data_IF_435027553442
#
_entry.id   IF_435027553442
#
_cell.length_a   1.000
_cell.length_b   1.000
_cell.length_c   1.000
_cell.angle_alpha   90.00
_cell.angle_beta   90.00
_cell.angle_gamma   90.00
#
_symmetry.space_group_name_H-M   'P 1'
#
loop_
_entity.id
_entity.type
_entity.pdbx_description
1 polymer ?
#
# COMPACT_ATOMS: atom_id res chain seq x y z
N UNK A 1 14.65 -31.89 -0.76
CA UNK A 1 14.15 -30.50 -1.16
C UNK A 1 14.97 -29.85 0.33
N UNK A 2 16.07 -28.52 -0.01
CA UNK A 2 16.68 -27.90 1.26
C UNK A 2 15.57 -27.21 1.27
N UNK A 3 15.88 -26.83 3.03
CA UNK A 3 14.74 -26.20 4.03
C UNK A 3 14.84 -24.74 3.55
N UNK A 4 14.03 -23.88 3.33
CA UNK A 4 13.55 -22.49 2.86
C UNK A 4 14.62 -21.90 4.06
N UNK A 5 14.99 -21.01 3.02
CA UNK A 5 15.89 -19.70 3.99
C UNK A 5 15.57 -18.77 4.03
N UNK A 6 15.03 -18.33 5.40
CA UNK A 6 14.44 -17.04 5.70
C UNK A 6 15.03 -15.76 6.11
N UNK A 7 15.29 -14.42 5.77
CA UNK A 7 15.80 -13.47 6.23
C UNK A 7 15.14 -12.46 7.22
N UNK A 8 14.63 -11.89 8.43
CA UNK A 8 14.24 -11.52 8.41
C UNK A 8 14.78 -9.98 9.18
N UNK A 9 14.79 -8.58 8.00
CA UNK A 9 15.52 -7.62 8.58
C UNK A 9 15.04 -6.69 9.15
N UNK A 10 15.31 -6.93 10.67
CA UNK A 10 15.52 -5.87 11.77
C UNK A 10 16.35 -5.50 12.52
N UNK A 11 16.56 -4.46 12.86
CA UNK A 11 17.69 -4.07 14.10
C UNK A 11 16.76 -4.67 15.35
N UNK A 12 16.22 -5.01 16.08
CA UNK A 12 15.59 -5.43 16.49
C UNK A 12 15.32 -7.08 17.29
N UNK A 13 16.35 -7.92 17.10
CA UNK A 13 16.45 -9.23 17.06
C UNK A 13 15.57 -10.09 18.21
N UNK A 14 16.19 -9.08 19.51
CA UNK A 14 15.19 -9.23 20.65
C UNK A 14 13.65 -8.80 21.30
N UNK A 15 13.35 -8.25 19.81
CA UNK A 15 11.36 -7.60 19.95
C UNK A 15 10.51 -8.92 19.81
N UNK A 16 9.27 -8.60 20.72
CA UNK A 16 8.58 -9.97 20.39
C UNK A 16 8.38 -10.55 19.03
N UNK A 17 8.35 -9.08 17.95
CA UNK A 17 7.55 -9.76 16.67
C UNK A 17 8.79 -10.25 16.19
N UNK A 18 9.81 -9.91 16.10
CA UNK A 18 11.09 -10.67 16.04
C UNK A 18 11.27 -11.92 15.77
N UNK A 19 11.23 -12.22 17.56
CA UNK A 19 11.43 -13.42 18.25
C UNK A 19 9.91 -14.67 17.96
N UNK A 20 9.16 -14.17 17.76
CA UNK A 20 7.90 -14.56 17.14
C UNK A 20 8.09 -15.49 15.73
N UNK A 21 8.05 -14.66 14.73
CA UNK A 21 8.19 -14.72 13.36
C UNK A 21 9.17 -16.00 12.92
N UNK A 22 10.66 -15.85 13.85
CA UNK A 22 11.61 -16.44 13.84
C UNK A 22 11.00 -18.19 14.38
N UNK A 23 10.68 -17.71 15.85
CA UNK A 23 10.08 -19.50 16.26
C UNK A 23 9.35 -20.28 15.16
N UNK A 24 8.44 -19.36 14.55
CA UNK A 24 7.41 -20.24 13.70
C UNK A 24 7.83 -20.15 12.58
N UNK A 25 8.58 -19.93 12.40
CA UNK A 25 9.40 -19.69 10.88
C UNK A 25 10.14 -21.70 11.32
N UNK A 26 10.97 -21.38 12.47
CA UNK A 26 12.01 -22.87 12.73
C UNK A 26 11.22 -23.73 13.42
N UNK A 27 10.12 -23.55 13.60
CA UNK A 27 8.20 -24.34 13.95
C UNK A 27 8.11 -25.01 11.95
N UNK A 28 8.15 -24.30 11.60
CA UNK A 28 7.84 -24.40 9.99
C UNK A 28 8.95 -24.84 9.29
N UNK A 29 10.23 -25.35 9.54
CA UNK A 29 11.26 -26.23 9.34
C UNK A 29 12.12 -25.21 8.05
N UNK A 30 12.46 -23.89 8.25
CA UNK A 30 12.74 -22.78 7.69
C UNK A 30 13.75 -22.43 8.51
N UNK A 31 15.70 -22.32 7.60
CA UNK A 31 16.37 -21.77 8.03
C UNK A 31 16.61 -19.92 8.50
N UNK A 32 16.33 -19.47 9.41
CA UNK A 32 16.39 -18.26 9.65
C UNK A 32 17.38 -17.27 10.01
N UNK A 33 17.55 -16.33 9.45
CA UNK A 33 18.81 -15.13 9.91
C UNK A 33 17.91 -13.84 10.08
N UNK A 34 18.49 -13.37 11.38
CA UNK A 34 17.87 -12.35 11.53
C UNK A 34 19.21 -11.29 11.29
N UNK A 35 18.80 -10.05 10.32
CA UNK A 35 19.99 -9.57 9.78
C UNK A 35 19.89 -8.03 9.76
N UNK A 36 20.35 -7.26 10.75
CA UNK A 36 20.14 -5.56 11.16
C UNK A 36 20.76 -5.05 9.33
N UNK A 37 19.46 -4.53 8.88
CA UNK A 37 19.79 -3.72 7.22
C UNK A 37 20.82 -3.06 7.15
N UNK A 38 21.13 -2.52 8.53
CA UNK A 38 22.18 -0.93 8.35
C UNK A 38 23.42 -2.10 8.66
N UNK A 39 24.06 -3.28 8.97
CA UNK A 39 24.94 -4.11 8.74
C UNK A 39 25.18 -4.76 7.23
N UNK A 40 24.46 -4.33 6.48
CA UNK A 40 24.42 -4.93 5.04
C UNK A 40 25.52 -4.21 4.07
N UNK A 41 26.41 -4.67 3.31
CA UNK A 41 26.63 -3.68 1.61
C UNK A 41 25.90 -4.27 0.65
N UNK A 42 26.07 -3.30 -0.22
CA UNK A 42 24.99 -3.44 -1.71
C UNK A 42 26.28 -3.88 -2.89
N UNK A 43 26.36 -5.02 -3.59
CA UNK A 43 27.42 -5.18 -4.62
C UNK A 43 26.47 -5.37 -6.10
N UNK A 44 26.66 -4.22 -7.02
CA UNK A 44 25.86 -3.85 -7.90
C UNK A 44 26.63 -4.65 -9.22
N UNK A 45 25.92 -5.24 -10.12
CA UNK A 45 26.68 -5.62 -11.54
C UNK A 45 25.98 -6.04 -12.68
N UNK A 46 26.08 -6.37 -13.72
CA UNK A 46 25.26 -7.40 -14.53
C UNK A 46 24.33 -8.34 -14.48
N UNK A 47 24.56 -8.59 -13.27
CA UNK A 47 24.13 -10.43 -12.70
C UNK A 47 23.34 -10.33 -11.74
N UNK A 48 22.70 -9.59 -11.43
CA UNK A 48 21.17 -9.13 -10.13
C UNK A 48 21.63 -8.84 -9.01
N UNK A 49 22.92 -8.43 -9.01
CA UNK A 49 23.96 -8.40 -7.80
C UNK A 49 24.21 -8.85 -6.61
N UNK A 50 24.16 -8.31 -5.72
CA UNK A 50 24.53 -9.16 -3.81
C UNK A 50 23.84 -8.16 -2.52
N UNK A 51 23.11 -9.06 -1.99
CA UNK A 51 23.49 -8.16 -0.61
C UNK A 51 24.63 -9.07 0.07
N UNK A 52 25.28 -8.53 1.01
CA UNK A 52 26.41 -9.23 1.62
C UNK A 52 26.11 -9.07 3.20
N UNK A 53 26.38 -9.73 4.10
CA UNK A 53 26.48 -9.85 5.67
C UNK A 53 27.56 -10.24 6.04
N UNK A 54 28.30 -9.41 7.08
CA UNK A 54 29.47 -10.29 7.75
C UNK A 54 30.46 -10.79 7.11
N UNK A 55 30.39 -9.69 5.28
CA UNK A 55 31.47 -10.23 4.60
C UNK A 55 31.51 -11.61 3.55
N UNK A 56 30.06 -12.06 3.66
CA UNK A 56 29.16 -13.00 3.09
C UNK A 56 28.28 -12.62 2.20
N UNK A 57 27.97 -13.25 1.01
CA UNK A 57 26.78 -13.30 0.17
C UNK A 57 25.56 -13.38 0.81
N UNK A 58 24.49 -12.93 1.05
CA UNK A 58 23.18 -13.76 2.23
C UNK A 58 22.34 -14.31 0.45
N UNK A 59 22.45 -15.51 0.66
CA UNK A 59 21.43 -16.72 -0.27
C UNK A 59 20.13 -17.16 0.50
N UNK A 60 19.41 -16.41 0.19
CA UNK A 60 17.88 -16.49 1.13
C UNK A 60 16.60 -16.73 -0.25
N UNK A 61 15.74 -17.43 0.34
CA UNK A 61 14.51 -17.63 -0.90
C UNK A 61 13.49 -16.60 -0.63
N UNK A 62 13.21 -16.20 1.04
CA UNK A 62 12.23 -14.83 1.06
C UNK A 62 13.11 -14.13 2.44
N UNK A 63 12.67 -12.90 2.20
CA UNK A 63 12.54 -11.57 3.43
C UNK A 63 11.45 -11.60 3.83
N UNK A 64 11.84 -10.92 5.08
CA UNK A 64 10.67 -10.31 5.98
C UNK A 64 11.03 -9.15 6.55
N UNK A 65 10.78 -8.01 5.81
CA UNK A 65 11.30 -6.90 6.34
C UNK A 65 10.28 -6.37 7.26
N UNK A 66 11.44 -6.25 8.54
CA UNK A 66 11.48 -5.48 9.65
C UNK A 66 11.58 -4.01 9.63
N UNK A 67 11.43 -3.36 9.10
CA UNK A 67 12.10 -2.11 8.85
C UNK A 67 11.38 -0.56 9.92
N UNK A 68 12.16 -0.21 10.71
CA UNK A 68 11.73 1.00 11.62
C UNK A 68 11.88 2.30 11.07
N UNK A 69 10.73 3.09 10.88
CA UNK A 69 10.54 4.48 10.50
C UNK A 69 11.90 5.02 10.39
N UNK A 70 12.94 5.15 11.77
CA UNK A 70 14.08 5.87 11.36
C UNK A 70 15.24 5.35 10.47
N UNK A 71 15.37 3.89 9.54
CA UNK A 71 16.11 3.49 8.83
C UNK A 71 15.52 3.05 7.84
N UNK A 72 14.06 4.08 7.36
CA UNK A 72 13.09 4.00 6.12
C UNK A 72 13.90 3.85 4.92
N UNK A 73 14.63 4.91 4.70
CA UNK A 73 15.75 5.29 3.75
C UNK A 73 16.98 4.12 3.43
N UNK A 74 17.49 2.98 4.80
CA UNK A 74 18.66 2.81 4.50
C UNK A 74 17.62 1.64 4.21
N UNK A 75 16.71 0.74 5.37
CA UNK A 75 16.24 -0.25 4.98
C UNK A 75 15.48 -0.42 3.93
N UNK A 76 14.70 0.12 3.06
CA UNK A 76 14.48 -0.05 1.48
C UNK A 76 15.17 -0.37 0.13
N UNK A 77 16.77 0.22 1.01
CA UNK A 77 17.30 0.12 -0.56
C UNK A 77 17.94 -1.57 -0.41
N UNK A 78 17.74 -2.03 0.59
CA UNK A 78 18.21 -3.02 0.94
C UNK A 78 17.40 -4.23 0.52
N UNK A 79 15.86 -4.20 0.84
CA UNK A 79 15.02 -5.04 0.64
C UNK A 79 14.54 -4.76 -1.17
N UNK A 80 14.89 -3.13 -1.31
CA UNK A 80 15.07 -3.18 -3.39
C UNK A 80 16.00 -3.95 -4.23
N UNK A 81 17.07 -4.20 -3.30
CA UNK A 81 18.27 -5.23 -3.84
C UNK A 81 17.52 -6.56 -3.34
N UNK A 82 17.48 -7.34 -2.87
CA UNK A 82 16.58 -8.72 -2.62
C UNK A 82 15.89 -8.87 -3.60
N UNK A 83 14.67 -7.78 -4.05
CA UNK A 83 13.82 -7.62 -4.99
C UNK A 83 14.41 -8.29 -6.45
N UNK A 84 15.12 -7.15 -6.59
CA UNK A 84 15.86 -7.70 -8.24
C UNK A 84 16.82 -8.74 -7.68
N UNK A 85 17.03 -9.43 -6.79
CA UNK A 85 18.16 -10.66 -6.64
C UNK A 85 16.48 -11.49 -7.15
N UNK A 86 15.63 -11.67 -7.46
CA UNK A 86 14.46 -12.42 -7.71
C UNK A 86 13.72 -12.96 -6.22
N UNK A 87 14.41 -12.33 -5.18
CA UNK A 87 14.12 -13.15 -3.45
C UNK A 87 12.66 -12.44 -3.53
N UNK A 88 11.66 -13.10 -3.02
CA UNK A 88 10.67 -12.95 -2.38
C UNK A 88 10.63 -11.71 -0.76
N UNK A 89 9.94 -11.11 -0.86
CA UNK A 89 10.29 -9.93 0.06
C UNK A 89 8.55 -9.89 0.68
N UNK A 90 7.91 -9.71 1.71
CA UNK A 90 6.65 -9.38 2.32
C UNK A 90 7.28 -8.58 3.42
N UNK A 91 7.32 -6.99 2.99
CA UNK A 91 6.60 -6.39 2.00
C UNK A 91 7.59 -5.52 1.23
N UNK A 92 7.02 -5.19 -0.05
CA UNK A 92 8.22 -4.22 -1.27
C UNK A 92 8.54 -3.17 -0.85
N UNK A 93 9.73 -3.10 -1.26
CA UNK A 93 10.05 -1.34 -1.22
C UNK A 93 9.07 -0.72 -1.35
N UNK A 94 8.64 -0.51 -2.44
CA UNK A 94 7.78 0.76 -2.55
C UNK A 94 6.24 0.55 -1.89
N UNK A 95 5.92 -0.61 -1.39
CA UNK A 95 4.44 -1.11 -0.50
C UNK A 95 5.18 -0.20 0.74
N UNK A 96 6.52 -0.64 1.39
CA UNK A 96 6.91 0.24 2.36
C UNK A 96 6.84 1.45 2.72
N UNK A 97 7.92 2.12 1.26
CA UNK A 97 7.36 3.76 1.46
C UNK A 97 6.19 4.27 1.03
N UNK A 98 5.18 3.50 0.36
CA UNK A 98 3.97 4.42 0.08
C UNK A 98 3.09 4.27 1.81
N UNK A 99 3.42 3.09 2.25
CA UNK A 99 2.55 3.09 3.52
C UNK A 99 3.08 4.36 4.79
N UNK A 100 4.53 4.55 4.76
CA UNK A 100 5.31 5.58 4.97
C UNK A 100 4.44 7.27 5.11
N UNK A 101 4.47 7.93 3.77
CA UNK A 101 3.61 8.74 3.73
C UNK A 101 2.48 8.41 3.89
N UNK A 102 1.95 9.00 4.79
CA UNK A 102 0.25 8.92 4.98
C UNK A 102 -0.73 10.07 4.05
N UNK A 103 -0.19 11.50 3.12
CA UNK A 103 -0.63 11.72 2.06
C UNK A 103 -0.49 10.79 0.81
N UNK A 104 1.00 10.51 0.41
CA UNK A 104 0.44 9.04 -0.78
C UNK A 104 0.35 8.11 -0.86
N UNK A 105 -0.09 7.68 0.40
CA UNK A 105 -1.36 6.81 1.04
C UNK A 105 -2.20 6.92 0.60
N UNK A 106 -3.19 8.25 1.86
CA UNK A 106 -4.50 8.73 1.06
C UNK A 106 -5.04 8.72 -0.14
N UNK A 107 -3.79 9.60 -0.89
CA UNK A 107 -4.10 10.21 -2.59
C UNK A 107 -4.16 8.51 -3.25
N UNK A 108 -3.71 7.64 -2.69
CA UNK A 108 -3.63 5.95 -3.85
C UNK A 108 -5.30 5.84 -3.08
N UNK A 109 -5.29 5.54 -2.07
CA UNK A 109 -7.01 5.24 -1.35
C UNK A 109 -7.83 5.74 -1.75
N UNK A 110 -7.71 7.11 -1.44
CA UNK A 110 -8.76 7.41 -2.15
C UNK A 110 -9.21 7.52 -3.78
N UNK A 111 -8.29 7.94 -4.52
CA UNK A 111 -8.86 7.89 -6.19
C UNK A 111 -9.14 6.14 -6.38
N UNK A 112 -9.27 5.07 -5.44
CA UNK A 112 -9.07 3.36 -5.42
C UNK A 112 -10.52 3.77 -4.67
N UNK A 113 -11.57 4.89 -4.45
CA UNK A 113 -12.65 4.57 -3.44
C UNK A 113 -12.78 4.73 -1.74
N UNK A 114 -11.35 4.02 -1.79
CA UNK A 114 -11.38 3.85 0.03
C UNK A 114 -11.75 4.70 0.74
N UNK A 115 -12.89 5.01 1.96
CA UNK A 115 -13.20 5.67 2.81
C UNK A 115 -11.88 6.22 3.62
N UNK A 116 -11.39 7.23 3.57
CA UNK A 116 -10.45 8.30 3.83
C UNK A 116 -10.83 9.58 4.48
N UNK A 117 -10.68 9.95 5.81
CA UNK A 117 -11.15 11.21 6.29
C UNK A 117 -10.74 12.21 5.28
N UNK A 118 -11.82 13.52 4.78
CA UNK A 118 -11.09 14.47 4.37
C UNK A 118 -9.43 15.41 4.41
N UNK A 119 -9.05 15.44 3.86
CA UNK A 119 -7.37 15.65 4.39
C UNK A 119 -7.10 17.09 3.57
N UNK A 120 -6.03 18.27 3.95
CA UNK A 120 -5.61 19.01 3.54
C UNK A 120 -4.10 19.21 3.63
N UNK A 121 -3.82 19.14 2.22
CA UNK A 121 -2.24 19.47 2.69
C UNK A 121 -1.58 20.81 2.63
N UNK A 122 -0.98 21.47 3.49
CA UNK A 122 -1.08 22.75 3.71
C UNK A 122 0.57 23.34 3.86
N UNK A 123 0.93 23.67 3.08
CA UNK A 123 2.52 24.35 2.00
C UNK A 123 2.56 25.94 2.97
N UNK A 124 1.26 26.26 3.21
CA UNK A 124 1.59 28.03 4.02
C UNK A 124 1.25 28.09 5.30
N UNK A 125 1.52 28.98 6.03
CA UNK A 125 0.79 29.06 7.11
C UNK A 125 -0.74 30.20 6.66
N UNK A 126 -0.60 30.63 5.43
CA UNK A 126 -1.33 31.73 5.18
C UNK A 126 -3.07 31.01 4.64
N UNK A 127 -2.84 29.46 4.43
CA UNK A 127 -3.53 28.91 3.68
C UNK A 127 -4.36 28.05 4.77
N UNK A 128 -4.04 27.99 6.25
CA UNK A 128 -4.54 27.13 7.39
C UNK A 128 -5.74 27.87 7.18
N UNK A 129 -6.28 28.65 7.62
CA UNK A 129 -8.15 29.50 7.60
C UNK A 129 -8.68 28.50 6.56
N UNK A 130 -8.73 28.61 5.14
CA UNK A 130 -8.87 28.27 3.57
C UNK A 130 -8.97 26.38 4.15
N UNK A 131 -8.00 25.75 4.34
CA UNK A 131 -7.41 24.41 4.64
C UNK A 131 -8.76 23.69 5.46
N UNK A 132 -8.46 24.28 6.59
CA UNK A 132 -9.54 23.98 8.09
C UNK A 132 -10.76 23.87 7.56
N UNK A 133 -11.39 25.40 6.80
CA UNK A 133 -12.78 25.42 5.81
C UNK A 133 -13.56 24.43 5.58
N UNK A 134 -12.08 23.96 4.31
CA UNK A 134 -12.07 22.69 3.25
C UNK A 134 -12.62 21.59 4.30
N UNK A 135 -11.80 20.67 4.89
CA UNK A 135 -11.75 20.10 5.87
C UNK A 135 -13.36 19.78 6.76
N UNK A 136 -14.00 20.72 7.04
CA UNK A 136 -15.42 20.77 7.53
C UNK A 136 -15.15 21.64 8.97
N UNK A 137 -14.41 22.36 9.11
CA UNK A 137 -14.10 23.37 10.24
C UNK A 137 -13.34 23.08 11.85
N UNK A 138 -13.67 23.58 12.43
CA UNK A 138 -12.70 22.87 13.71
C UNK A 138 -13.95 21.95 14.92
N UNK A 139 -13.40 21.33 15.37
CA UNK A 139 -12.50 20.75 16.07
C UNK A 139 -11.79 20.24 14.53
N UNK A 140 -10.86 20.33 14.51
CA UNK A 140 -9.85 19.33 13.35
C UNK A 140 -8.83 18.25 14.13
N UNK A 141 -8.27 17.73 12.93
CA UNK A 141 -6.58 17.31 13.13
C UNK A 141 -5.60 18.00 12.60
N UNK A 142 -4.47 18.51 13.09
CA UNK A 142 -3.20 18.67 12.32
C UNK A 142 -2.36 17.63 12.54
N UNK A 143 -1.33 17.44 11.51
CA UNK A 143 -0.91 15.93 11.48
C UNK A 143 0.79 16.42 10.56
N UNK A 144 1.83 15.36 10.78
CA UNK A 144 2.85 15.25 10.04
C UNK A 144 2.51 14.44 8.95
N UNK A 145 3.06 14.59 7.52
CA UNK A 145 3.02 13.60 6.71
C UNK A 145 3.28 11.80 7.37
N UNK A 146 4.62 11.80 7.62
CA UNK A 146 5.87 11.36 7.97
C UNK A 146 5.75 11.14 9.22
N UNK A 147 5.74 10.13 10.19
CA UNK A 147 5.97 9.73 11.70
C UNK A 147 5.19 8.83 11.79
N UNK A 148 5.41 8.37 13.22
CA UNK A 148 4.77 7.09 14.51
C UNK A 148 4.39 6.83 15.33
N UNK A 149 3.82 6.38 15.94
CA UNK A 149 3.03 6.53 17.37
C UNK A 149 2.01 7.52 18.07
N UNK A 150 1.93 8.25 16.93
CA UNK A 150 1.47 9.85 17.18
C UNK A 150 1.63 10.91 17.71
N UNK A 151 2.76 10.82 17.31
CA UNK A 151 4.28 11.99 16.93
C UNK A 151 3.91 12.88 16.15
N UNK A 152 3.31 14.13 16.38
CA UNK A 152 2.95 15.18 15.48
C UNK A 152 1.45 14.92 14.94
N UNK A 153 0.63 14.38 15.68
CA UNK A 153 -0.89 14.35 15.24
C UNK A 153 -1.53 15.05 16.66
N UNK A 154 -2.35 15.95 16.53
CA UNK A 154 -2.86 16.90 17.40
C UNK A 154 -4.44 17.38 16.96
N UNK A 155 -5.25 17.27 17.93
CA UNK A 155 -6.68 17.72 18.05
C UNK A 155 -6.68 19.01 18.17
N UNK A 156 -7.11 19.97 17.04
CA UNK A 156 -6.99 21.54 17.33
C UNK A 156 -8.36 22.36 17.37
N UNK A 157 -8.70 22.97 18.48
CA UNK A 157 -10.36 23.43 18.79
C UNK A 157 -10.36 24.78 18.42
N UNK A 158 -9.22 25.68 17.76
CA UNK A 158 -9.18 26.88 17.04
C UNK A 158 -8.64 27.19 16.08
N UNK A 159 -9.00 27.80 15.14
CA UNK A 159 -8.17 28.71 13.97
C UNK A 159 -6.62 28.93 14.37
N UNK A 160 -6.65 29.67 15.33
CA UNK A 160 -5.74 29.90 16.14
C UNK A 160 -4.50 29.10 16.84
N UNK A 161 -5.15 27.92 17.41
CA UNK A 161 -4.27 27.08 17.79
C UNK A 161 -3.59 26.42 16.29
N UNK A 162 -4.78 25.89 15.26
CA UNK A 162 -4.41 25.39 14.14
C UNK A 162 -3.00 26.04 13.49
N UNK A 163 -3.35 27.55 12.89
CA UNK A 163 -2.22 28.51 12.73
C UNK A 163 -0.99 28.55 13.30
N UNK A 164 -0.62 28.76 15.06
CA UNK A 164 0.10 28.49 15.86
C UNK A 164 1.35 27.21 15.08
N UNK A 165 0.37 26.03 15.52
CA UNK A 165 1.13 24.76 15.20
C UNK A 165 1.18 24.53 14.07
N UNK A 166 0.92 24.75 12.52
CA UNK A 166 0.69 24.61 11.12
C UNK A 166 2.22 25.92 10.88
N UNK A 167 2.59 26.77 11.73
CA UNK A 167 3.56 26.93 11.40
C UNK A 167 5.02 27.06 12.02
N UNK A 168 4.82 26.52 13.27
CA UNK A 168 5.79 25.43 13.90
C UNK A 168 6.38 24.45 13.24
N UNK A 169 5.43 23.70 12.81
CA UNK A 169 5.70 22.46 11.80
C UNK A 169 6.49 22.76 10.79
N UNK A 170 5.75 23.52 9.69
CA UNK A 170 6.35 24.56 8.51
C UNK A 170 7.96 24.84 8.46
N UNK A 171 7.91 25.67 10.05
CA UNK A 171 9.48 25.87 9.94
C UNK A 171 10.56 24.78 10.37
N UNK A 172 9.59 23.72 10.77
CA UNK A 172 10.38 22.28 11.30
C UNK A 172 11.01 21.91 9.67
N UNK A 173 9.99 22.09 8.32
CA UNK A 173 10.07 21.79 6.97
C UNK A 173 9.20 20.35 6.83
N UNK A 174 8.42 20.57 8.05
CA UNK A 174 7.78 18.80 8.22
C UNK A 174 6.34 19.16 6.90
N UNK A 175 6.09 18.33 5.95
CA UNK A 175 4.61 18.31 5.51
C UNK A 175 3.53 18.28 6.64
N UNK A 176 3.07 19.27 6.15
CA UNK A 176 1.95 19.10 6.98
C UNK A 176 0.76 18.98 6.58
N UNK A 177 -0.58 18.02 7.10
CA UNK A 177 -1.72 17.93 6.76
C UNK A 177 -3.14 18.57 7.90
N UNK A 178 -4.04 19.01 7.50
CA UNK A 178 -5.01 19.48 8.13
C UNK A 178 -6.05 18.26 7.89
N UNK A 179 -6.82 17.18 8.43
CA UNK A 179 -7.61 16.48 8.20
C UNK A 179 -9.29 16.76 9.04
N UNK A 180 -10.21 16.57 8.77
CA UNK A 180 -11.29 16.45 9.08
C UNK A 180 -11.16 15.40 10.76
N UNK A 181 -11.82 15.28 11.76
CA UNK A 181 -12.26 15.50 12.82
C UNK A 181 -12.91 14.12 12.96
N UNK A 182 -13.00 12.81 13.12
CA UNK A 182 -14.24 11.76 13.17
C UNK A 182 -14.13 11.85 14.48
N UNK A 183 -15.57 12.66 15.35
CA UNK A 183 -15.55 12.61 16.33
C UNK A 183 -16.49 11.27 17.11
N UNK A 184 -17.16 10.72 16.73
CA UNK A 184 -17.63 9.14 16.77
C UNK A 184 -16.56 8.06 16.99
N UNK A 185 -15.29 8.42 16.48
CA UNK A 185 -14.18 8.02 17.03
C UNK A 185 -12.94 8.08 17.85
N UNK A 186 -13.56 9.10 18.64
CA UNK A 186 -13.16 9.90 19.64
C UNK A 186 -12.13 8.78 20.78
N UNK A 187 -11.27 9.05 20.77
CA UNK A 187 -10.54 7.83 21.77
C UNK A 187 -10.27 6.24 21.46
N UNK A 188 -10.73 5.91 20.86
CA UNK A 188 -11.03 4.50 19.62
C UNK A 188 -10.49 4.51 18.39
N UNK A 189 -9.82 3.31 17.65
CA UNK A 189 -9.79 2.81 16.63
C UNK A 189 -9.58 1.31 16.42
N UNK A 190 -10.31 0.66 15.46
CA UNK A 190 -10.04 -0.24 15.35
C UNK A 190 -8.56 -1.14 14.30
N UNK A 191 -7.53 -1.59 14.99
CA UNK A 191 -6.91 -2.04 14.35
C UNK A 191 -6.72 -3.60 13.34
N UNK A 192 -6.78 -3.59 12.14
CA UNK A 192 -6.62 -4.66 11.67
C UNK A 192 -5.03 -5.38 10.88
N UNK A 193 -5.53 -6.59 11.21
CA UNK A 193 -4.31 -6.88 10.66
C UNK A 193 -4.80 -8.33 9.23
N UNK A 194 -3.86 -7.63 8.47
CA UNK A 194 -4.09 -8.32 6.92
C UNK A 194 -2.66 -9.10 6.95
N UNK A 195 -2.36 -10.41 6.15
CA UNK A 195 -1.58 -11.18 5.87
C UNK A 195 -2.11 -11.90 4.52
N UNK A 196 -1.45 -11.51 3.61
CA UNK A 196 -1.61 -12.40 2.14
C UNK A 196 -3.25 -11.96 1.41
N UNK A 197 -3.37 -11.02 1.43
CA UNK A 197 -5.04 -10.38 1.45
C UNK A 197 -6.46 -10.81 2.35
N UNK A 198 -5.82 -11.48 3.64
CA UNK A 198 -6.54 -11.81 4.48
C UNK A 198 -7.17 -10.94 5.69
N UNK A 199 -7.65 -11.45 6.76
CA UNK A 199 -7.72 -10.50 7.87
C UNK A 199 -7.16 -11.19 8.94
N UNK A 200 -6.28 -11.77 9.47
CA UNK A 200 -6.20 -12.59 10.37
C UNK A 200 -6.06 -12.48 11.42
N UNK A 201 -6.85 -11.08 12.62
CA UNK A 201 -6.58 -10.55 13.59
C UNK A 201 -7.18 -9.04 13.62
N UNK A 202 -7.72 -8.75 14.18
CA UNK A 202 -8.23 -7.28 14.85
C UNK A 202 -8.24 -7.22 16.39
N UNK A 203 -8.48 -5.95 16.73
CA UNK A 203 -8.62 -5.19 18.20
C UNK A 203 -9.16 -3.70 17.99
N UNK A 204 -10.00 -4.04 18.88
CA UNK A 204 -10.05 -2.34 18.85
C UNK A 204 -8.97 -1.73 20.39
N UNK A 205 -8.84 -0.42 19.83
CA UNK A 205 -7.91 0.34 21.11
C UNK A 205 -8.83 1.25 21.61
N UNK A 206 -8.73 1.77 22.60
CA UNK A 206 -8.99 2.50 23.30
C UNK A 206 -8.46 3.29 24.61
N UNK A 207 -8.13 4.57 24.59
CA UNK A 207 -7.54 5.24 25.18
C UNK A 207 -7.87 5.51 26.16
N UNK A 208 -7.39 6.31 27.24
CA UNK A 208 -7.93 6.45 28.63
C UNK A 208 -7.95 7.54 28.75
N UNK A 209 -8.97 8.26 29.53
CA UNK A 209 -9.75 9.49 30.13
C UNK A 209 -10.15 10.44 28.48
N UNK A 210 -9.40 11.55 28.66
CA UNK A 210 -9.60 12.98 27.60
C UNK A 210 -9.06 12.84 26.38
N UNK A 211 -7.41 11.42 26.33
CA UNK A 211 -7.08 11.61 25.33
C UNK A 211 -7.52 10.98 23.86
N UNK A 212 -7.55 11.19 23.11
CA UNK A 212 -8.07 11.35 21.40
C UNK A 212 -7.34 10.43 20.78
N UNK A 213 -6.37 10.31 21.03
CA UNK A 213 -5.65 8.46 20.25
C UNK A 213 -5.21 7.68 21.03
N UNK A 214 -5.84 6.74 20.28
CA UNK A 214 -5.52 5.18 21.25
C UNK A 214 -4.73 4.14 21.27
N UNK A 215 -3.43 4.85 21.09
CA UNK A 215 -2.37 4.03 20.68
C UNK A 215 -2.13 3.80 21.93
N UNK A 216 -1.69 2.20 21.41
CA UNK A 216 -1.76 1.19 22.70
C UNK A 216 -0.34 1.70 23.52
N UNK A 217 0.57 2.23 23.08
CA UNK A 217 1.93 2.38 23.50
C UNK A 217 1.65 3.80 24.91
N UNK A 218 0.82 4.30 24.34
CA UNK A 218 -0.09 5.56 25.12
C UNK A 218 -0.52 5.14 26.80
N UNK A 219 -0.66 3.75 26.97
CA UNK A 219 -1.44 3.08 27.63
C UNK A 219 -2.90 2.65 27.54
N UNK A 220 -3.28 3.07 26.41
CA UNK A 220 -4.56 2.62 26.20
C UNK A 220 -4.93 1.03 26.10
N UNK A 221 -6.22 0.92 26.33
CA UNK A 221 -6.97 -0.45 26.75
C UNK A 221 -7.02 -1.38 25.50
N UNK A 222 -6.67 -2.50 25.13
CA UNK A 222 -7.41 -3.22 23.86
C UNK A 222 -8.19 -4.14 24.35
N UNK A 223 -9.52 -4.57 23.29
CA UNK A 223 -10.70 -4.75 23.68
C UNK A 223 -10.67 -6.19 22.57
N UNK A 224 -10.95 -7.50 22.22
CA UNK A 224 -11.04 -8.05 21.45
C UNK A 224 -12.88 -7.55 20.61
N UNK A 225 -12.54 -7.90 19.49
CA UNK A 225 -13.53 -7.32 18.48
C UNK A 225 -14.21 -8.56 17.35
N UNK A 226 -15.38 -8.93 17.39
CA UNK A 226 -15.70 -9.49 15.97
C UNK A 226 -16.09 -8.46 14.74
N UNK A 227 -15.51 -8.47 13.70
CA UNK A 227 -14.56 -7.85 13.13
C UNK A 227 -15.67 -7.34 11.96
N UNK A 228 -16.67 -6.30 11.99
CA UNK A 228 -17.98 -6.31 10.73
C UNK A 228 -17.44 -6.39 9.16
N UNK A 229 -17.60 -7.22 8.34
CA UNK A 229 -17.14 -7.74 6.80
C UNK A 229 -17.03 -6.25 6.05
N UNK A 230 -17.80 -5.16 6.37
CA UNK A 230 -17.48 -3.89 6.02
C UNK A 230 -16.34 -3.38 5.95
N UNK A 231 -15.85 -3.35 7.46
CA UNK A 231 -14.38 -3.22 8.35
C UNK A 231 -13.37 -3.87 7.32
N UNK A 232 -13.59 -5.45 7.21
CA UNK A 232 -12.73 -6.50 6.99
C UNK A 232 -12.44 -5.82 5.02
N UNK A 233 -13.30 -5.80 4.34
CA UNK A 233 -13.04 -5.36 3.39
C UNK A 233 -12.59 -3.95 2.72
N UNK A 234 -12.71 -2.93 3.38
CA UNK A 234 -12.15 -1.59 3.92
C UNK A 234 -10.08 -1.86 3.82
N UNK A 235 -9.78 -2.66 5.15
CA UNK A 235 -8.62 -3.01 5.48
C UNK A 235 -8.44 -4.13 4.25
N UNK A 236 -8.82 -5.06 3.72
CA UNK A 236 -8.41 -6.18 2.60
C UNK A 236 -7.75 -4.82 1.29
N UNK A 237 -9.06 -4.07 1.02
CA UNK A 237 -8.56 -3.11 -0.24
C UNK A 237 -7.50 -2.65 -0.22
N UNK A 238 -7.65 -1.30 1.24
CA UNK A 238 -6.71 -0.47 1.56
C UNK A 238 -5.02 -1.75 1.32
N UNK A 239 -5.01 -2.64 2.37
CA UNK A 239 -3.47 -3.09 1.90
C UNK A 239 -3.14 -3.43 0.09
N UNK A 240 -4.03 -4.04 -0.74
CA UNK A 240 -3.97 -4.53 -1.71
C UNK A 240 -3.49 -3.32 -2.66
N UNK A 241 -4.30 -2.00 -2.77
CA UNK A 241 -4.00 -0.86 -3.22
C UNK A 241 -2.67 -0.25 -3.13
N UNK A 242 -2.18 -0.76 -1.57
CA UNK A 242 -0.87 -0.32 -1.55
C UNK A 242 0.37 -1.53 -2.07
N UNK A 243 -0.02 -2.63 -2.25
CA UNK A 243 1.25 -3.94 -2.06
C UNK A 243 1.66 -4.01 -1.40
N UNK A 244 0.91 -4.07 0.26
CA UNK A 244 0.81 -4.48 1.22
C UNK A 244 0.56 -6.13 1.56
N UNK A 245 1.28 -7.02 1.47
CA UNK A 245 1.26 -8.23 2.03
C UNK A 245 1.22 -8.54 3.44
N UNK A 246 1.90 -7.85 4.05
CA UNK A 246 1.53 -8.29 5.64
C UNK A 246 1.52 -6.81 6.24
N UNK A 247 0.43 -6.39 6.67
CA UNK A 247 0.05 -4.93 7.06
C UNK A 247 -0.90 -5.16 8.70
N UNK A 248 -0.12 -4.01 8.99
CA UNK A 248 -1.70 -3.06 10.30
C UNK A 248 -2.75 -2.11 9.41
N UNK A 249 -3.93 -2.01 9.51
CA UNK A 249 -4.56 -1.22 8.88
C UNK A 249 -4.95 -0.54 9.91
N UNK A 250 -5.33 0.72 10.25
CA UNK A 250 -5.99 1.17 11.58
C UNK A 250 -7.28 1.74 10.97
N UNK A 251 -8.73 1.65 11.03
CA UNK A 251 -9.85 2.36 10.75
C UNK A 251 -10.43 3.08 11.99
N UNK A 252 -11.23 4.19 11.89
CA UNK A 252 -11.81 5.28 12.42
C UNK A 252 -13.16 4.70 12.94
N UNK A 253 -13.79 4.23 13.82
CA UNK A 253 -15.66 4.18 13.75
C UNK A 253 -16.21 5.61 13.16
N UNK A 254 -17.08 5.65 12.12
CA UNK A 254 -17.35 6.87 11.12
C UNK A 254 -19.21 6.11 11.05
N UNK A 255 -19.79 7.21 11.10
CA UNK A 255 -21.45 7.63 10.97
C UNK A 255 -21.97 6.51 10.15
N UNK A 256 -21.11 6.63 9.21
CA UNK A 256 -21.61 5.38 7.73
C UNK A 256 -20.91 4.23 7.56
N UNK A 257 -19.84 3.67 8.68
CA UNK A 257 -18.99 2.78 8.45
C UNK A 257 -17.36 3.36 8.61
N UNK A 258 -17.05 2.05 8.03
CA UNK A 258 -15.24 2.26 8.44
C UNK A 258 -14.85 3.46 7.46
N UNK A 259 -13.45 4.46 8.21
CA UNK A 259 -12.81 5.20 7.59
C UNK A 259 -11.51 5.23 7.81
N UNK A 260 -10.52 4.88 6.92
CA UNK A 260 -9.25 4.46 6.92
C UNK A 260 -8.24 5.53 7.36
N UNK A 261 -7.77 5.35 7.85
CA UNK A 261 -6.90 6.03 9.05
C UNK A 261 -5.60 6.03 8.57
N UNK A 262 -4.62 4.54 8.38
CA UNK A 262 -3.60 4.52 8.55
C UNK A 262 -3.29 2.77 7.86
N UNK A 263 -2.50 2.74 7.22
CA UNK A 263 -1.91 1.07 6.86
C UNK A 263 -0.17 1.45 7.09
N UNK A 264 0.05 0.46 7.75
CA UNK A 264 1.52 0.27 8.14
C UNK A 264 1.87 -1.11 7.94
N UNK A 265 3.37 -1.04 7.06
CA UNK A 265 3.96 -2.01 6.33
C UNK A 265 4.69 -2.88 7.82
N UNK A 266 4.89 -2.73 8.64
CA UNK A 266 5.36 -3.34 10.10
C UNK A 266 4.83 -3.64 11.02
N UNK A 267 3.73 -4.14 11.58
CA UNK A 267 2.74 -3.63 12.66
C UNK A 267 3.68 -4.59 13.97
N UNK A 268 3.09 -4.04 15.34
CA UNK A 268 3.77 -4.64 16.21
C UNK A 268 2.73 -5.73 16.39
N UNK A 269 2.95 -7.26 16.82
CA UNK A 269 2.43 -8.29 17.04
C UNK A 269 2.25 -8.38 18.35
N UNK A 270 2.66 -7.94 19.32
CA UNK A 270 2.39 -8.26 20.70
C UNK A 270 1.00 -7.90 20.92
N UNK A 271 0.82 -7.08 21.20
CA UNK A 271 -0.64 -6.56 21.59
C UNK A 271 -1.81 -7.23 20.83
N UNK A 272 -1.33 -7.13 19.31
CA UNK A 272 -2.86 -8.57 18.87
C UNK A 272 -2.55 -9.14 18.89
N UNK A 273 -1.56 -9.88 19.20
CA UNK A 273 -1.77 -11.32 19.23
C UNK A 273 -2.39 -11.89 21.02
N UNK A 274 -1.75 -11.27 21.99
CA UNK A 274 -2.69 -11.06 22.92
C UNK A 274 -3.81 -10.97 23.52
N UNK A 275 -5.05 -9.90 22.61
CA UNK A 275 -5.60 -9.53 22.52
C UNK A 275 -6.71 -10.01 21.48
N UNK A 276 -6.36 -10.49 20.76
CA UNK A 276 -7.05 -11.37 19.72
C UNK A 276 -6.98 -12.83 19.93
N UNK A 277 -5.87 -13.42 20.35
CA UNK A 277 -5.51 -14.65 20.24
C UNK A 277 -4.61 -15.58 19.75
N UNK A 278 -5.13 -14.80 18.38
CA UNK A 278 -4.75 -15.42 16.78
C UNK A 278 -3.22 -15.58 16.64
N UNK A 279 -2.87 -16.47 16.46
CA UNK A 279 -1.60 -16.65 15.62
C UNK A 279 -1.01 -16.32 14.67
N UNK A 280 -0.64 -14.83 14.86
CA UNK A 280 -1.04 -13.78 13.91
C UNK A 280 1.03 -14.38 12.82
N UNK A 281 2.05 -14.36 13.79
CA UNK A 281 3.23 -14.86 13.12
C UNK A 281 3.29 -15.86 12.66
N UNK A 282 2.19 -16.70 13.04
CA UNK A 282 2.21 -18.16 11.92
C UNK A 282 1.60 -17.88 11.07
N UNK A 283 0.46 -17.13 10.98
CA UNK A 283 -0.13 -16.47 9.04
C UNK A 283 1.10 -15.98 8.51
N UNK A 284 1.70 -15.57 8.79
CA UNK A 284 2.89 -14.99 8.08
C UNK A 284 3.90 -15.77 7.43
N UNK A 285 4.06 -16.67 8.24
CA UNK A 285 5.02 -17.53 7.74
C UNK A 285 4.52 -18.79 7.01
N UNK A 286 3.25 -19.21 7.30
CA UNK A 286 2.55 -20.10 6.36
C UNK A 286 2.32 -19.24 4.96
N UNK A 287 1.73 -17.95 4.92
CA UNK A 287 2.05 -17.27 3.72
C UNK A 287 3.35 -17.35 2.94
N UNK A 288 4.22 -17.22 3.52
CA UNK A 288 5.49 -16.84 3.16
C UNK A 288 6.19 -18.79 2.42
N UNK A 289 5.62 -19.54 3.13
CA UNK A 289 6.06 -21.01 3.21
C UNK A 289 5.17 -20.98 1.75
N UNK A 290 4.43 -20.79 1.30
CA UNK A 290 3.29 -21.05 0.24
C UNK A 290 3.54 -20.21 -1.20
N UNK A 291 4.52 -18.69 -0.59
CA UNK A 291 3.93 -17.67 -1.54
C UNK A 291 6.07 -17.87 -2.23
N UNK A 292 7.13 -18.30 -0.90
CA UNK A 292 7.76 -18.23 -1.49
C UNK A 292 8.67 -19.43 -3.41
N UNK A 293 8.11 -20.06 -3.52
CA UNK A 293 7.65 -20.96 -4.44
C UNK A 293 7.26 -20.02 -5.84
N UNK A 294 6.60 -19.07 -5.86
CA UNK A 294 5.83 -18.76 -6.80
C UNK A 294 6.08 -17.03 -7.10
N UNK A 295 7.15 -16.85 -8.48
CA UNK A 295 7.12 -15.57 -8.30
C UNK A 295 5.94 -14.58 -9.11
N UNK A 296 5.88 -13.52 -8.22
CA UNK A 296 4.88 -12.49 -8.90
C UNK A 296 5.58 -11.99 -10.24
N UNK A 297 5.15 -12.01 -11.51
CA UNK A 297 5.85 -11.32 -12.52
C UNK A 297 5.17 -9.95 -13.03
N UNK A 298 6.21 -8.78 -12.98
CA UNK A 298 6.07 -7.63 -13.05
C UNK A 298 5.81 -6.95 -14.67
N UNK A 299 4.30 -7.58 -14.93
CA UNK A 299 3.85 -7.33 -16.44
C UNK A 299 4.59 -6.34 -17.34
N UNK A 300 4.56 -4.96 -16.26
CA UNK A 300 5.30 -3.88 -17.41
C UNK A 300 6.50 -3.61 -17.43
N UNK A 301 7.13 -4.42 -16.64
CA UNK A 301 8.64 -4.50 -17.01
C UNK A 301 9.00 -5.41 -18.04
N UNK A 302 8.48 -6.54 -18.16
CA UNK A 302 8.60 -7.47 -19.12
C UNK A 302 8.05 -6.48 -20.58
N UNK A 303 6.71 -5.57 -20.84
CA UNK A 303 5.91 -4.93 -21.44
C UNK A 303 7.32 -4.16 -22.47
N UNK A 304 7.31 -3.55 -21.44
CA UNK A 304 8.90 -1.97 -21.17
C UNK A 304 9.87 -2.95 -22.07
N UNK A 305 10.35 -3.86 -21.71
CA UNK A 305 11.63 -4.92 -22.69
C UNK A 305 11.30 -4.80 -24.30
N UNK A 306 9.90 -5.16 -24.44
CA UNK A 306 9.68 -5.08 -25.98
C UNK A 306 9.59 -3.86 -26.64
N UNK A 307 10.74 -3.44 -27.37
CA UNK A 307 11.07 -2.25 -27.66
C UNK A 307 9.70 -1.70 -28.63
N UNK A 308 8.77 -1.05 -28.89
CA UNK A 308 7.56 -0.28 -29.46
C UNK A 308 6.54 -1.35 -29.03
N UNK A 309 6.43 -1.91 -27.85
CA UNK A 309 5.26 -2.65 -27.25
C UNK A 309 5.09 -1.98 -26.42
N UNK A 310 3.33 -1.44 -25.50
CA UNK A 310 2.82 -1.28 -24.75
C UNK A 310 1.90 -1.34 -24.34
N UNK A 311 0.84 -0.41 -23.21
CA UNK A 311 -0.35 -0.71 -23.16
C UNK A 311 -1.18 0.98 -23.10
N UNK A 312 -2.30 0.88 -23.61
CA UNK A 312 -3.01 2.43 -24.37
C UNK A 312 -4.27 2.42 -23.75
N UNK A 313 -4.55 3.41 -23.17
CA UNK A 313 -5.89 3.71 -22.87
C UNK A 313 -7.21 4.57 -23.81
N UNK A 314 -7.85 3.78 -23.99
CA UNK A 314 -8.89 4.68 -25.04
C UNK A 314 -10.14 5.11 -23.72
N UNK A 315 -9.95 6.38 -23.85
CA UNK A 315 -11.46 6.56 -23.50
C UNK A 315 -12.47 7.02 -24.36
N UNK A 316 -13.55 6.37 -24.07
CA UNK A 316 -14.64 5.97 -25.34
C UNK A 316 -15.43 7.40 -25.16
N UNK A 317 -15.41 8.33 -24.45
CA UNK A 317 -15.48 9.61 -24.16
C UNK A 317 -15.34 10.57 -25.21
N UNK A 318 -14.02 10.50 -25.39
CA UNK A 318 -13.35 11.13 -26.71
C UNK A 318 -13.47 10.19 -27.74
N UNK A 319 -13.79 9.72 -28.25
CA UNK A 319 -14.12 8.87 -29.63
C UNK A 319 -15.13 8.93 -29.64
N UNK A 320 -16.45 8.95 -29.84
CA UNK A 320 -17.74 8.80 -29.65
C UNK A 320 -18.78 8.30 -31.04
N UNK A 321 -17.47 7.31 -32.12
CA UNK A 321 -17.79 6.98 -33.35
C UNK A 321 -17.60 5.49 -32.63
N UNK A 322 -17.02 4.72 -31.41
CA UNK A 322 -16.50 3.78 -30.80
C UNK A 322 -18.17 3.31 -30.05
N UNK A 323 -18.81 4.32 -29.19
CA UNK A 323 -20.10 3.63 -28.84
C UNK A 323 -20.85 3.22 -29.57
N UNK A 324 -21.55 2.12 -28.87
CA UNK A 324 -22.47 0.77 -29.22
C UNK A 324 -21.81 0.08 -30.24
N UNK A 325 -20.74 -0.06 -30.71
CA UNK A 325 -19.90 -1.16 -31.46
C UNK A 325 -19.83 -1.99 -30.07
N UNK A 326 -19.33 -3.12 -30.86
CA UNK A 326 -18.79 -4.72 -30.12
C UNK A 326 -17.24 -4.27 -30.24
N UNK A 327 -16.38 -4.99 -28.84
CA UNK A 327 -15.47 -4.98 -29.35
C UNK A 327 -14.30 -5.52 -30.18
N UNK A 328 -14.77 -6.49 -30.82
CA UNK A 328 -14.12 -6.72 -32.18
C UNK A 328 -14.25 -5.79 -33.13
N UNK A 329 -15.21 -5.08 -33.07
CA UNK A 329 -14.93 -3.77 -35.01
C UNK A 329 -14.34 -2.65 -34.68
N UNK A 330 -13.75 -2.99 -33.42
CA UNK A 330 -13.13 -1.16 -32.68
C UNK A 330 -11.87 -1.81 -32.40
N UNK A 331 -11.43 -3.24 -32.07
CA UNK A 331 -9.89 -3.35 -31.63
C UNK A 331 -9.18 -3.23 -32.55
N UNK A 332 -7.67 -2.49 -32.67
CA UNK A 332 -6.60 -2.26 -33.60
C UNK A 332 -6.24 -3.96 -33.93
N UNK A 333 -6.27 -4.10 -34.90
CA UNK A 333 -5.34 -5.55 -35.36
C UNK A 333 -4.39 -5.63 -34.38
N UNK A 334 -3.47 -6.68 -34.24
CA UNK A 334 -2.70 -7.75 -33.51
C UNK A 334 -2.57 -6.70 -32.23
N UNK A 335 -3.53 -6.35 -31.55
CA UNK A 335 -4.01 -5.63 -30.01
C UNK A 335 -4.66 -6.79 -29.07
N UNK A 336 -4.80 -6.65 -28.06
CA UNK A 336 -5.66 -7.35 -26.93
C UNK A 336 -6.07 -6.31 -26.41
N UNK A 337 -7.61 -6.91 -26.18
CA UNK A 337 -8.18 -6.13 -24.65
C UNK A 337 -7.98 -6.57 -23.34
N UNK A 338 -7.08 -6.11 -22.63
CA UNK A 338 -6.60 -6.22 -21.43
C UNK A 338 -7.65 -5.94 -20.41
N UNK A 339 -8.58 -5.57 -20.48
CA UNK A 339 -9.52 -4.95 -19.10
C UNK A 339 -10.73 -3.72 -19.93
N UNK A 340 -11.92 -3.44 -19.45
CA UNK A 340 -12.22 -2.37 -19.59
C UNK A 340 -12.93 -1.89 -18.31
N UNK A 341 -12.55 -1.06 -18.15
CA UNK A 341 -12.66 0.15 -17.28
C UNK A 341 -14.55 0.91 -17.14
N UNK A 342 -15.41 0.63 -16.47
CA UNK A 342 -16.91 0.60 -16.33
C UNK A 342 -17.10 1.25 -15.04
N UNK A 343 -16.83 2.48 -14.92
CA UNK A 343 -17.40 3.00 -13.45
C UNK A 343 -16.12 2.83 -12.61
N UNK A 344 -17.03 1.99 -11.85
CA UNK A 344 -15.64 1.18 -10.61
C UNK A 344 -15.34 0.24 -11.22
N UNK A 345 -16.03 -0.60 -11.98
CA UNK A 345 -15.53 -2.12 -12.12
C UNK A 345 -14.59 -2.06 -13.37
N UNK A 346 -13.98 -3.18 -12.97
CA UNK A 346 -13.28 -3.72 -13.94
C UNK A 346 -13.63 -5.15 -14.77
N UNK A 347 -13.79 -5.09 -16.00
CA UNK A 347 -14.27 -6.36 -16.68
C UNK A 347 -12.78 -6.71 -17.49
N UNK A 348 -12.74 -7.74 -16.66
CA UNK A 348 -11.36 -8.66 -17.04
C UNK A 348 -11.56 -9.77 -18.46
N UNK A 349 -10.79 -9.53 -19.26
CA UNK A 349 -11.18 -10.45 -20.25
C UNK A 349 -12.52 -10.73 -20.99
N UNK A 350 -12.78 -9.35 -21.45
CA UNK A 350 -14.33 -9.06 -21.90
C UNK A 350 -14.25 -9.70 -23.45
N UNK A 351 -15.59 -10.77 -23.42
CA UNK A 351 -16.12 -11.01 -24.54
C UNK A 351 -15.74 -10.09 -25.69
N UNK A 352 -15.11 -10.41 -26.73
CA UNK A 352 -15.12 -9.63 -27.96
C UNK A 352 -16.25 -8.77 -28.37
N UNK A 353 -17.69 -9.73 -28.55
CA UNK A 353 -19.20 -9.40 -28.88
C UNK A 353 -19.86 -8.16 -27.89
N UNK A 354 -19.06 -7.81 -26.73
CA UNK A 354 -19.40 -7.15 -25.71
C UNK A 354 -19.68 -5.62 -26.15
N UNK A 355 -20.95 -4.86 -26.08
CA UNK A 355 -21.00 -3.88 -26.84
C UNK A 355 -20.67 -2.62 -25.62
N UNK A 356 -19.76 -1.78 -26.07
CA UNK A 356 -18.99 -0.08 -26.04
C UNK A 356 -19.92 0.48 -25.33
N UNK A 357 -20.39 1.19 -23.71
CA UNK A 357 -21.15 1.88 -23.33
C UNK A 357 -20.15 3.44 -23.39
N UNK A 358 -20.60 4.59 -23.07
CA UNK A 358 -20.40 5.98 -22.93
C UNK A 358 -19.73 6.02 -21.39
N UNK A 359 -18.17 6.42 -21.05
CA UNK A 359 -17.67 6.13 -20.32
C UNK A 359 -16.62 5.05 -19.91
N UNK A 360 -16.83 4.02 -21.11
CA UNK A 360 -15.93 3.00 -20.56
C UNK A 360 -14.54 3.60 -21.07
N UNK A 361 -13.59 3.09 -20.27
CA UNK A 361 -12.16 3.04 -20.59
C UNK A 361 -12.08 1.58 -21.36
N UNK A 362 -11.11 1.75 -22.37
CA UNK A 362 -10.77 -0.08 -22.54
C UNK A 362 -9.03 0.41 -22.46
N UNK A 363 -9.08 -0.26 -21.87
CA UNK A 363 -6.84 -0.71 -22.08
C UNK A 363 -6.41 -1.95 -23.01
N UNK A 364 -6.01 -1.51 -23.61
CA UNK A 364 -5.30 -2.31 -24.88
C UNK A 364 -3.95 -2.76 -24.62
N UNK A 365 -3.35 -3.55 -24.97
CA UNK A 365 -2.28 -4.33 -25.01
C UNK A 365 -1.47 -4.34 -26.50
N UNK A 366 -0.39 -3.92 -27.22
CA UNK A 366 0.05 -4.02 -28.58
C UNK A 366 1.52 -3.50 -29.21
N UNK A 367 1.32 -3.38 -30.20
CA UNK A 367 2.14 -2.09 -30.74
C UNK A 367 1.90 -0.99 -30.48
N UNK A 368 2.67 0.28 -30.09
CA UNK A 368 1.74 1.71 -29.60
C UNK A 368 1.71 2.11 -30.96
N UNK A 369 2.09 2.35 -31.80
CA UNK A 369 1.83 3.20 -33.08
C UNK A 369 0.91 2.53 -33.80
N UNK A 370 0.78 1.47 -34.07
CA UNK A 370 -0.37 0.86 -34.75
C UNK A 370 -1.60 0.94 -33.98
N UNK A 371 -1.23 1.11 -32.46
CA UNK A 371 -2.75 0.81 -32.35
C UNK A 371 -3.08 2.58 -31.95
N UNK A 372 -1.98 3.57 -31.75
CA UNK A 372 -2.49 4.92 -32.06
C UNK A 372 -2.89 5.29 -33.20
N UNK A 373 -2.39 4.81 -34.08
CA UNK A 373 -2.64 5.24 -35.94
C UNK A 373 -4.60 5.08 -36.10
N UNK A 374 -4.53 3.30 -35.53
CA UNK A 374 -5.87 2.99 -35.85
C UNK A 374 -6.84 3.83 -34.89
N UNK A 375 -6.58 4.24 -34.00
CA UNK A 375 -7.47 4.98 -32.88
C UNK A 375 -7.74 6.16 -33.38
N UNK A 376 -6.76 7.03 -33.74
CA UNK A 376 -6.73 8.62 -34.44
C UNK A 376 -7.38 8.10 -35.76
N UNK A 377 -7.20 7.14 -36.79
CA UNK A 377 -7.57 7.01 -37.86
C UNK A 377 -6.79 7.54 -38.89
N UNK A 378 -5.66 6.97 -38.67
CA UNK A 378 -4.26 7.53 -39.71
C UNK A 378 -3.94 6.59 -39.77
N UNK A 379 -4.99 5.27 -40.21
CA UNK A 379 -4.31 4.17 -40.50
C UNK A 379 -4.21 4.97 -42.56
N UNK A 380 -2.89 4.63 -42.40
CA UNK A 380 -2.50 4.66 -44.22
C UNK A 380 -2.75 3.11 -44.37
N UNK A 381 -3.37 2.77 -45.24
CA UNK A 381 -3.74 1.75 -46.09
C UNK A 381 -2.48 1.40 -46.54
N UNK A 382 -2.23 -0.21 -46.60
CA UNK A 382 -0.63 -0.47 -47.40
C UNK A 382 -1.62 -0.74 -48.80
N UNK A 383 -1.08 0.22 -49.80
CA UNK A 383 -1.24 -0.06 -51.00
C UNK A 383 -0.46 -1.31 -51.27
N UNK A 384 -1.13 -2.74 -51.48
CA UNK A 384 -0.91 -3.76 -52.05
C UNK A 384 0.56 -3.65 -53.24
N UNK A 385 1.71 -3.92 -52.35
CA UNK A 385 2.86 -4.47 -53.19
C UNK A 385 2.38 -5.73 -53.90
N UNK A 386 1.92 -5.59 -54.89
CA UNK A 386 1.63 -6.77 -56.00
C UNK A 386 3.28 -7.80 -55.73
#
# INVERSE_FOLDING_TARGET
MRAPRLCILSRGPQLYSTRRLMNEADAAGMIVEIVDPLETSLILDDRNGQVIYQGWPLDVDAVIPRIGYSVTTEGVRVVRQFERMGVYVANSADAILRSRDKLTASQILSQKGVPVPKTALVTSWKDVERAISRVGGVPCIVKTSQGTQGDGVFLVRSIRQAKEMVYRLIAERKTVLVQEYIKESHGRDIRVIVVGGEVVAAMRRVSNGREFRSNYHLGGRVEQIDLPDDYAKVAIEAANHLGIDVGGVDLLEGRTGPILLEVNSSPGLEGIEKASGSNVAGHIIEMIAKRHKIQSVNLDEIIRRRTGFGTVTVILNTWPQFIGRSISEVIPPNSNVVTIIRGKENIWSPDVELILQPNDQIVLYGPLESMRSHIEGDDESPAALS
#
